data_IF_685052027498
#
_entry.id   IF_685052027498
#
_cell.length_a   1.000
_cell.length_b   1.000
_cell.length_c   1.000
_cell.angle_alpha   90.00
_cell.angle_beta   90.00
_cell.angle_gamma   90.00
#
_symmetry.space_group_name_H-M   'P 1'
#
loop_
_entity.id
_entity.type
_entity.pdbx_description
1 polymer ?
#
# COMPACT_ATOMS: atom_id res chain seq x y z
N UNK A 1 -4.22 18.33 -4.43
CA UNK A 1 -2.72 17.49 -4.25
C UNK A 1 -1.94 17.43 -5.85
N UNK A 2 -2.47 18.15 -6.63
CA UNK A 2 -2.19 18.04 -7.66
C UNK A 2 -0.03 17.77 -8.19
N UNK A 3 0.31 18.09 -6.99
CA UNK A 3 2.13 17.95 -6.95
C UNK A 3 2.46 16.82 -6.52
N UNK A 4 1.90 16.05 -5.81
CA UNK A 4 1.87 14.99 -5.56
C UNK A 4 2.49 13.53 -6.36
N UNK A 5 2.80 12.79 -5.80
CA UNK A 5 3.04 10.92 -6.84
C UNK A 5 2.93 10.07 -5.94
N UNK A 6 2.16 9.19 -6.48
CA UNK A 6 2.21 7.77 -5.82
C UNK A 6 2.26 6.41 -6.62
N UNK A 7 2.66 5.10 -5.68
CA UNK A 7 2.89 4.71 -6.37
C UNK A 7 2.24 3.59 -5.88
N UNK A 8 1.15 2.49 -5.86
CA UNK A 8 0.74 1.56 -5.34
C UNK A 8 1.11 -0.16 -6.03
N UNK A 9 1.64 -0.85 -5.14
CA UNK A 9 2.21 -2.12 -4.99
C UNK A 9 1.41 -2.99 -4.84
N UNK A 10 0.42 -3.78 -5.42
CA UNK A 10 -0.75 -4.80 -5.27
C UNK A 10 -0.07 -6.13 -5.95
N UNK A 11 -0.34 -6.92 -4.58
CA UNK A 11 0.23 -8.22 -5.54
C UNK A 11 -1.60 -9.06 -5.80
N UNK A 12 -0.45 -10.22 -6.76
CA UNK A 12 -2.30 -10.54 -7.94
C UNK A 12 -2.55 -11.79 -6.32
N UNK A 13 -1.71 -12.47 -5.85
CA UNK A 13 -2.66 -13.74 -4.92
C UNK A 13 -3.62 -12.99 -4.19
N UNK A 14 -5.31 -14.01 -4.26
CA UNK A 14 -5.82 -13.31 -4.03
C UNK A 14 -6.58 -11.84 -4.50
N UNK A 15 -6.57 -12.71 -6.02
CA UNK A 15 -6.40 -11.17 -6.91
C UNK A 15 -8.30 -10.54 -7.23
N UNK A 16 -9.18 -11.02 -6.78
CA UNK A 16 -10.55 -10.29 -6.50
C UNK A 16 -10.56 -9.69 -5.53
N UNK A 17 -9.95 -10.36 -4.07
CA UNK A 17 -9.77 -9.05 -3.11
C UNK A 17 -8.91 -8.31 -3.19
N UNK A 18 -7.55 -8.46 -4.02
CA UNK A 18 -6.82 -7.42 -4.04
C UNK A 18 -7.64 -6.41 -5.01
N UNK A 19 -7.79 -6.71 -6.26
CA UNK A 19 -8.65 -5.54 -7.12
C UNK A 19 -9.57 -5.08 -6.10
N UNK A 20 -10.41 -4.93 -5.08
CA UNK A 20 -10.82 -4.61 -4.21
C UNK A 20 -10.15 -3.28 -3.77
N UNK A 21 -9.49 -3.92 -3.16
CA UNK A 21 -8.59 -3.09 -2.28
C UNK A 21 -7.61 -1.55 -3.23
N UNK A 22 -7.34 -2.19 -4.33
CA UNK A 22 -7.20 -1.41 -5.58
C UNK A 22 -7.95 -0.45 -6.05
N UNK A 23 -9.15 -0.73 -6.18
CA UNK A 23 -10.27 0.05 -6.23
C UNK A 23 -10.41 1.37 -5.40
N UNK A 24 -10.36 1.01 -3.90
CA UNK A 24 -10.53 1.47 -2.72
C UNK A 24 -9.49 2.62 -2.90
N UNK A 25 -8.68 2.02 -2.97
CA UNK A 25 -7.47 2.80 -3.29
C UNK A 25 -7.15 4.33 -3.76
N UNK A 26 -7.79 3.53 -5.19
CA UNK A 26 -7.62 4.61 -6.40
C UNK A 26 -8.85 5.32 -6.32
N UNK A 27 -9.97 5.15 -5.40
CA UNK A 27 -10.81 6.16 -5.12
C UNK A 27 -10.34 7.13 -4.48
N UNK A 28 -9.74 6.75 -3.47
CA UNK A 28 -9.58 7.59 -1.74
C UNK A 28 -8.44 8.68 -2.53
N UNK A 29 -7.32 7.98 -3.45
CA UNK A 29 -6.49 9.33 -4.06
C UNK A 29 -7.49 10.56 -5.18
N UNK A 30 -8.42 9.75 -5.78
CA UNK A 30 -9.19 10.52 -6.79
C UNK A 30 -9.92 11.65 -5.53
N UNK A 31 -10.41 10.73 -4.72
CA UNK A 31 -11.18 12.03 -4.49
C UNK A 31 -10.41 12.98 -3.26
N UNK A 32 -8.72 13.14 -3.11
CA UNK A 32 -7.67 13.85 -2.83
C UNK A 32 -7.49 14.70 -4.43
N UNK A 33 -7.90 15.07 -5.12
CA UNK A 33 -7.63 15.37 -6.43
C UNK A 33 -6.29 15.01 -6.86
N UNK A 34 -5.85 13.67 -6.67
CA UNK A 34 -4.64 13.47 -7.37
C UNK A 34 -4.38 12.87 -8.73
N UNK A 35 -4.36 13.44 -9.61
CA UNK A 35 -4.18 12.92 -11.28
C UNK A 35 -4.04 11.80 -11.37
N UNK A 36 -4.54 10.95 -12.48
CA UNK A 36 -4.31 9.53 -12.82
C UNK A 36 -3.14 9.66 -13.07
N UNK A 37 -2.81 10.58 -14.24
CA UNK A 37 -1.25 10.26 -14.20
C UNK A 37 0.14 10.60 -13.81
N UNK A 38 -0.13 10.74 -11.76
CA UNK A 38 0.65 10.63 -10.86
C UNK A 38 0.58 9.70 -10.15
N UNK A 39 -0.40 8.36 -10.60
CA UNK A 39 -0.28 7.35 -9.63
C UNK A 39 -0.12 6.13 -10.56
N UNK A 40 1.00 5.50 -10.33
CA UNK A 40 1.77 4.16 -10.82
C UNK A 40 1.29 2.96 -9.91
N UNK A 41 0.46 1.84 -11.07
CA UNK A 41 0.24 0.51 -10.62
C UNK A 41 0.96 -0.64 -10.81
N UNK A 42 1.40 -1.05 -9.82
CA UNK A 42 2.56 -1.82 -10.33
C UNK A 42 2.33 -3.57 -9.18
N UNK A 43 1.84 -4.35 -10.06
CA UNK A 43 1.38 -5.77 -9.87
C UNK A 43 2.53 -6.31 -9.18
N UNK A 44 2.54 -7.38 -8.44
CA UNK A 44 3.45 -8.42 -7.89
C UNK A 44 3.00 -9.94 -7.78
N UNK A 45 3.83 -10.66 -7.61
CA UNK A 45 2.81 -12.18 -7.71
C UNK A 45 2.21 -12.64 -6.66
N UNK A 46 2.88 -11.97 -5.19
CA UNK A 46 2.33 -12.19 -3.43
C UNK A 46 3.21 -10.77 -3.08
N UNK A 47 2.16 -11.16 -1.80
CA UNK A 47 2.95 -10.26 -0.88
C UNK A 47 3.95 -10.02 -0.31
N UNK A 48 4.86 -11.50 -0.68
CA UNK A 48 6.31 -11.85 -0.06
C UNK A 48 7.42 -10.79 -1.28
N UNK A 49 6.77 -10.03 -2.34
CA UNK A 49 7.17 -9.45 -3.86
C UNK A 49 7.19 -8.27 -3.48
N UNK A 50 6.05 -7.85 -2.19
CA UNK A 50 5.70 -6.26 -2.17
C UNK A 50 7.27 -5.42 -1.34
N UNK A 51 7.99 -5.67 -0.39
CA UNK A 51 8.68 -5.10 0.13
C UNK A 51 9.97 -4.53 -0.83
N UNK A 52 10.01 -5.60 -1.60
CA UNK A 52 11.33 -5.28 -2.76
C UNK A 52 10.88 -4.39 -3.83
N UNK A 53 9.74 -4.78 -4.36
CA UNK A 53 8.99 -3.55 -5.27
C UNK A 53 9.08 -2.41 -4.91
N UNK A 54 8.61 -2.37 -3.21
CA UNK A 54 8.34 -1.02 -3.01
C UNK A 54 9.67 -0.49 -2.61
N UNK A 55 10.79 -1.10 -2.21
CA UNK A 55 11.97 -0.29 -1.61
C UNK A 55 12.41 -0.14 -3.26
N UNK A 56 12.30 -0.76 -4.02
CA UNK A 56 12.66 -0.51 -5.38
C UNK A 56 12.03 0.93 -5.78
N UNK A 57 10.81 1.22 -6.10
CA UNK A 57 10.14 2.49 -6.03
C UNK A 57 10.50 3.51 -5.08
N UNK A 58 10.70 3.26 -3.66
CA UNK A 58 11.46 4.68 -2.87
C UNK A 58 12.49 4.93 -3.47
N UNK A 59 13.68 4.20 -4.09
CA UNK A 59 14.73 4.58 -4.53
C UNK A 59 15.00 5.27 -5.77
N UNK A 60 13.85 4.96 -6.59
CA UNK A 60 13.64 6.07 -7.59
C UNK A 60 13.60 7.97 -7.20
N UNK A 61 13.28 8.00 -6.05
CA UNK A 61 13.02 9.16 -5.36
C UNK A 61 11.62 10.12 -6.33
N UNK A 62 11.07 9.39 -7.11
CA UNK A 62 9.60 9.90 -7.93
C UNK A 62 8.55 9.74 -7.00
N UNK A 63 8.32 9.30 -6.01
CA UNK A 63 6.95 8.89 -5.10
C UNK A 63 6.82 9.34 -3.64
N UNK A 64 6.31 10.64 -3.41
CA UNK A 64 5.56 10.88 -1.99
C UNK A 64 4.89 9.74 -1.09
N UNK A 65 4.89 8.72 -1.42
CA UNK A 65 4.14 7.61 -0.62
C UNK A 65 4.06 6.30 -1.46
N UNK A 66 4.45 5.27 -1.01
CA UNK A 66 4.17 3.85 -1.97
C UNK A 66 2.80 3.45 -0.60
N UNK A 67 1.98 3.10 -1.58
CA UNK A 67 0.67 2.21 -1.10
C UNK A 67 0.69 0.52 -1.50
N UNK A 68 1.10 -0.18 -0.43
CA UNK A 68 1.73 -1.34 -0.23
C UNK A 68 -0.28 -2.64 -0.20
N UNK A 69 -0.88 -3.01 -1.39
CA UNK A 69 -1.94 -3.98 -0.83
C UNK A 69 -1.51 -5.42 -1.69
N UNK A 70 -2.13 -5.89 -0.29
CA UNK A 70 -2.16 -7.61 -0.51
C UNK A 70 -3.07 -8.26 0.41
N UNK A 71 -3.29 -9.44 0.45
CA UNK A 71 -4.07 -10.24 0.88
C UNK A 71 -3.61 -11.57 1.01
N UNK A 72 -3.39 -11.65 2.12
CA UNK A 72 -2.71 -13.48 3.21
C UNK A 72 -4.31 -14.03 4.14
N UNK A 73 -4.81 -15.17 3.33
CA UNK A 73 -5.59 -15.98 4.69
C UNK A 73 -5.24 -17.14 4.73
N UNK A 74 -5.36 -17.56 6.05
CA UNK A 74 -4.73 -18.24 7.04
C UNK A 74 -5.43 -19.53 6.50
N UNK A 75 -4.29 -20.32 6.38
CA UNK A 75 -4.36 -21.88 5.90
C UNK A 75 -3.91 -22.47 6.89
N UNK A 76 -4.14 -24.13 6.50
CA UNK A 76 -3.96 -25.19 8.07
C UNK A 76 -1.87 -25.01 8.06
N UNK A 77 -1.10 -24.23 7.49
CA UNK A 77 0.19 -24.47 7.58
C UNK A 77 0.62 -23.23 8.18
N UNK A 78 1.76 -23.20 8.36
CA UNK A 78 2.49 -21.71 9.10
C UNK A 78 2.96 -20.90 8.49
N UNK A 79 2.49 -20.76 6.69
CA UNK A 79 2.44 -20.35 5.48
C UNK A 79 2.40 -18.96 5.65
N UNK A 80 1.19 -18.85 5.78
CA UNK A 80 0.85 -17.96 6.31
C UNK A 80 0.90 -17.03 7.03
N UNK A 81 1.39 -17.32 8.52
CA UNK A 81 2.52 -16.30 9.69
C UNK A 81 3.59 -16.23 9.13
N UNK A 82 4.67 -16.89 7.99
CA UNK A 82 5.63 -16.74 7.69
C UNK A 82 5.92 -15.53 6.85
N UNK A 83 4.91 -15.55 5.83
CA UNK A 83 4.83 -14.73 4.55
C UNK A 83 4.09 -13.08 5.13
N UNK A 84 3.34 -13.26 6.31
CA UNK A 84 2.56 -11.97 6.79
C UNK A 84 4.08 -10.98 7.99
N UNK A 85 4.75 -11.93 8.50
CA UNK A 85 5.68 -11.36 9.20
C UNK A 85 6.83 -10.88 8.34
N UNK A 86 7.23 -11.58 7.05
CA UNK A 86 7.79 -11.33 6.46
C UNK A 86 7.50 -9.95 5.42
N UNK A 87 6.16 -9.86 4.89
CA UNK A 87 6.09 -8.89 4.59
C UNK A 87 5.82 -7.20 4.86
N UNK A 88 5.25 -7.55 6.36
CA UNK A 88 5.17 -6.17 7.37
C UNK A 88 6.73 -6.04 7.85
N UNK A 89 7.25 -7.16 8.11
CA UNK A 89 8.70 -6.38 8.42
C UNK A 89 9.43 -5.19 6.96
N UNK A 90 9.25 -6.70 6.22
CA UNK A 90 10.10 -5.88 4.72
C UNK A 90 9.83 -4.42 4.12
N UNK A 91 8.13 -4.17 4.39
CA UNK A 91 7.62 -2.80 4.17
C UNK A 91 8.36 -1.90 5.31
N UNK A 92 7.97 -2.23 6.17
CA UNK A 92 8.95 -1.66 7.19
C UNK A 92 9.97 -0.93 6.63
N UNK A 93 11.41 -2.04 6.87
CA UNK A 93 12.33 -1.81 6.57
C UNK A 93 12.51 -1.19 5.26
N UNK A 94 11.85 -1.43 4.05
CA UNK A 94 11.72 -0.59 2.61
C UNK A 94 11.62 1.05 3.28
N UNK A 95 10.75 1.38 3.85
CA UNK A 95 10.21 2.80 4.16
C UNK A 95 11.36 3.08 5.02
N UNK A 96 11.83 2.81 6.09
CA UNK A 96 13.15 3.20 6.39
C UNK A 96 14.27 3.48 5.53
N UNK A 97 14.60 2.16 4.78
CA UNK A 97 16.00 2.73 3.85
C UNK A 97 15.95 3.67 3.05
N UNK A 98 14.29 3.97 2.84
CA UNK A 98 14.14 4.90 1.54
C UNK A 98 13.81 6.41 1.93
N UNK A 99 13.45 6.42 2.79
CA UNK A 99 12.77 7.22 3.75
C UNK A 99 11.40 7.51 2.91
N UNK A 100 10.78 6.72 2.02
CA UNK A 100 9.23 7.25 1.72
C UNK A 100 8.37 6.48 2.29
N UNK A 101 7.50 6.94 3.08
CA UNK A 101 6.17 6.88 3.35
C UNK A 101 5.59 5.29 2.67
N UNK A 102 5.43 4.62 3.72
CA UNK A 102 4.77 3.18 2.90
C UNK A 102 3.16 2.57 3.71
N UNK A 103 2.36 2.85 3.00
CA UNK A 103 1.52 2.59 3.81
C UNK A 103 0.91 0.72 3.54
N UNK A 104 0.69 0.29 4.61
CA UNK A 104 0.20 -1.10 5.22
C UNK A 104 -1.06 -1.34 4.84
N UNK A 105 -1.14 -1.75 3.62
CA UNK A 105 -2.74 -2.43 3.42
C UNK A 105 -2.86 -3.87 2.98
N UNK A 106 -1.71 -4.72 3.46
CA UNK A 106 -2.28 -6.04 3.22
C UNK A 106 -2.48 -6.81 3.84
N UNK A 107 -3.76 -7.14 3.80
CA UNK A 107 -5.02 -7.83 4.52
C UNK A 107 -4.18 -9.19 5.73
N UNK A 108 -4.09 -9.33 6.55
CA UNK A 108 -3.95 -10.45 7.16
C UNK A 108 -5.05 -11.34 7.74
N UNK A 109 -5.95 -12.02 7.18
CA UNK A 109 -7.07 -12.43 7.82
C UNK A 109 -7.29 -14.20 8.27
N UNK A 110 -8.54 -14.33 9.32
CA UNK A 110 -8.58 -15.71 9.31
C UNK A 110 -9.51 -16.32 7.97
N UNK A 111 -10.49 -16.05 7.55
CA UNK A 111 -11.55 -16.67 6.70
C UNK A 111 -11.61 -15.16 5.73
N UNK A 112 -11.90 -16.23 4.76
CA UNK A 112 -12.35 -15.45 3.33
C UNK A 112 -13.35 -14.54 3.03
N UNK A 113 -14.25 -14.60 3.80
CA UNK A 113 -15.31 -13.58 4.47
C UNK A 113 -14.99 -12.28 5.19
N UNK A 114 -13.76 -12.62 6.00
CA UNK A 114 -13.30 -11.63 6.34
C UNK A 114 -12.69 -10.46 5.43
N UNK A 115 -11.81 -11.34 4.38
CA UNK A 115 -10.92 -10.64 3.60
C UNK A 115 -12.56 -9.81 2.59
N UNK A 116 -13.52 -10.46 2.27
CA UNK A 116 -14.16 -9.97 1.38
C UNK A 116 -14.86 -8.70 2.17
N UNK A 117 -14.81 -8.70 2.88
CA UNK A 117 -15.80 -7.62 3.63
C UNK A 117 -14.60 -6.36 3.87
N UNK A 118 -13.80 -6.40 3.56
CA UNK A 118 -12.37 -5.40 3.74
C UNK A 118 -12.34 -4.87 3.00
N UNK A 119 -12.46 -5.87 1.79
CA UNK A 119 -12.33 -5.37 0.09
C UNK A 119 -13.08 -5.04 -0.55
N UNK A 120 -14.54 -4.81 0.01
CA UNK A 120 -15.78 -4.50 -0.51
C UNK A 120 -15.66 -2.87 -0.98
N UNK A 121 -16.46 -2.06 -1.44
CA UNK A 121 -16.28 -0.70 -1.77
C UNK A 121 -17.12 -0.24 -0.33
N UNK A 122 -17.09 1.24 -0.02
CA UNK A 122 -17.61 1.64 0.78
C UNK A 122 -16.14 1.84 2.13
N UNK A 123 -16.55 2.61 2.97
CA UNK A 123 -15.57 3.42 4.43
C UNK A 123 -15.08 2.57 4.91
N UNK A 124 -15.22 0.59 4.55
CA UNK A 124 -14.20 -0.11 5.74
C UNK A 124 -13.24 -1.20 5.22
N UNK A 125 -13.05 -0.13 3.24
CA UNK A 125 -12.18 -1.43 2.55
C UNK A 125 -10.72 -0.39 3.14
N UNK A 126 -10.01 -1.88 3.73
CA UNK A 126 -8.25 -1.32 4.01
C UNK A 126 -7.68 -0.59 2.69
N UNK A 127 -7.82 -1.23 1.40
CA UNK A 127 -7.28 -0.16 0.62
C UNK A 127 -7.30 1.28 0.51
N UNK A 128 -8.41 1.25 1.08
CA UNK A 128 -8.99 3.23 0.71
C UNK A 128 -8.43 3.58 2.37
N UNK A 129 -8.46 3.35 3.12
CA UNK A 129 -7.85 3.20 4.27
C UNK A 129 -5.85 3.60 3.93
N UNK A 130 -5.44 2.93 3.40
CA UNK A 130 -4.14 2.67 3.65
C UNK A 130 -3.93 3.98 2.46
N UNK A 131 -4.89 4.26 1.25
CA UNK A 131 -4.90 5.24 0.57
C UNK A 131 -4.55 6.66 1.24
N UNK A 132 -5.40 6.69 2.61
CA UNK A 132 -5.82 7.94 3.23
C UNK A 132 -4.15 7.94 3.97
N UNK A 133 -3.58 6.90 4.58
CA UNK A 133 -2.45 6.91 5.42
C UNK A 133 -1.17 7.37 4.52
N UNK A 134 -1.72 6.80 3.26
CA UNK A 134 -0.46 7.67 2.49
C UNK A 134 -0.73 8.78 2.13
N UNK A 135 -1.19 9.69 2.24
CA UNK A 135 -2.17 10.96 1.60
C UNK A 135 -1.55 12.17 2.92
N UNK A 136 -1.96 11.13 3.92
CA UNK A 136 -1.49 11.84 5.28
C UNK A 136 -0.02 12.38 5.30
N UNK A 137 0.29 10.95 4.94
CA UNK A 137 2.27 10.85 5.71
C UNK A 137 3.49 11.82 4.16
N UNK A 138 2.11 11.34 2.98
CA UNK A 138 2.94 12.34 2.15
C UNK A 138 2.94 13.71 2.17
N UNK A 139 2.08 14.34 3.03
CA UNK A 139 1.85 15.89 3.37
C UNK A 139 2.45 16.28 4.40
N UNK A 140 2.63 14.99 5.18
CA UNK A 140 3.40 15.47 6.59
C UNK A 140 4.96 15.52 6.15
N UNK A 141 5.37 14.71 5.30
CA UNK A 141 6.83 15.08 4.90
C UNK A 141 7.70 15.83 4.67
N UNK A 142 6.72 16.60 3.40
CA UNK A 142 6.94 17.33 3.09
C UNK A 142 7.15 18.72 3.85
N UNK A 143 5.72 18.64 4.78
CA UNK A 143 6.10 19.79 6.16
C UNK A 143 7.10 20.01 6.32
N UNK A 144 7.67 18.63 7.08
CA UNK A 144 9.26 18.29 7.30
C UNK A 144 10.28 18.48 6.93
N UNK A 145 10.03 18.12 5.66
CA UNK A 145 11.52 18.93 4.66
C UNK A 145 11.61 20.38 4.40
N UNK A 146 10.51 20.60 4.30
CA UNK A 146 10.51 22.32 4.29
C UNK A 146 11.14 22.96 5.66
N UNK A 147 10.27 22.24 7.46
CA UNK A 147 10.73 22.99 8.36
C UNK A 147 12.43 22.36 8.59
N UNK A 148 13.20 20.87 7.94
CA UNK A 148 14.46 20.88 8.12
C UNK A 148 15.43 21.48 7.15
N UNK A 149 14.46 21.30 5.71
CA UNK A 149 15.44 21.59 4.60
C UNK A 149 15.44 23.16 4.74
N UNK A 150 14.96 23.88 4.90
CA UNK A 150 14.40 25.40 5.17
C UNK A 150 14.92 26.09 5.68
#
# INVERSE_FOLDING_TARGET
MAGYRFAIVVSRFNEEITEGLLQGARERLAEASVPDGNVTIVRVPGAFEIPITGQRLGESGEYDAIICLGCLIKGETMHFEYIAEAASHGIMQAAAATGVPMAFGVLTTLTEEQAVERSRSGPDNKGREAAAAALEMAKLFRKLDEAIGG
#
